data_IF_667658263566
#
_entry.id   IF_667658263566
#
_cell.length_a   1.000
_cell.length_b   1.000
_cell.length_c   1.000
_cell.angle_alpha   90.00
_cell.angle_beta   90.00
_cell.angle_gamma   90.00
#
_symmetry.space_group_name_H-M   'P 1'
#
loop_
_entity.id
_entity.type
_entity.pdbx_description
1 polymer ?
#
# COMPACT_ATOMS: atom_id res chain seq x y z
N UNK A 1 -4.89 4.19 -7.40
CA UNK A 1 -4.18 4.99 -5.53
C UNK A 1 -3.06 4.14 -6.08
N UNK A 2 -2.20 5.01 -5.07
CA UNK A 2 -0.76 4.45 -5.08
C UNK A 2 -0.24 4.80 -3.49
N UNK A 3 0.37 3.66 -3.08
CA UNK A 3 1.24 3.77 -1.60
C UNK A 3 2.60 4.01 -1.76
N UNK A 4 3.06 4.90 -1.16
CA UNK A 4 4.72 4.77 -1.45
C UNK A 4 4.91 4.83 0.43
N UNK A 5 6.16 4.26 0.46
CA UNK A 5 6.40 4.38 1.69
C UNK A 5 7.92 4.01 2.11
N UNK A 6 8.52 4.39 3.02
CA UNK A 6 9.98 3.81 3.63
C UNK A 6 9.80 2.96 4.65
N UNK A 7 10.33 1.45 4.83
CA UNK A 7 10.26 0.43 5.49
C UNK A 7 10.95 0.66 6.67
N UNK A 8 12.02 1.59 6.56
CA UNK A 8 13.10 1.58 7.58
C UNK A 8 12.29 2.07 8.97
N UNK A 9 10.89 2.66 9.38
CA UNK A 9 9.87 3.06 10.25
C UNK A 9 9.37 1.91 10.93
N UNK A 10 9.74 0.79 10.38
CA UNK A 10 8.72 -0.17 10.74
C UNK A 10 9.14 -0.77 11.44
N UNK A 11 8.70 -1.25 12.97
CA UNK A 11 9.50 -2.33 13.57
C UNK A 11 8.90 -3.58 13.74
N UNK A 12 9.21 -4.37 12.32
CA UNK A 12 8.44 -5.59 12.00
C UNK A 12 9.58 -6.00 10.86
N UNK A 13 10.98 -6.50 11.66
CA UNK A 13 12.15 -6.94 11.52
C UNK A 13 12.05 -8.66 10.35
N UNK A 14 11.26 -9.57 11.08
CA UNK A 14 10.39 -10.43 10.05
C UNK A 14 10.16 -10.48 8.60
N UNK A 15 9.09 -9.13 8.92
CA UNK A 15 7.74 -8.68 7.77
C UNK A 15 8.84 -8.43 6.70
N UNK A 16 9.80 -7.29 7.29
CA UNK A 16 10.49 -5.91 6.41
C UNK A 16 11.59 -7.19 6.11
N UNK A 17 12.35 -8.35 6.10
CA UNK A 17 13.24 -9.06 5.54
C UNK A 17 12.88 -10.16 4.50
N UNK A 18 11.48 -10.73 5.66
CA UNK A 18 11.39 -12.43 4.86
C UNK A 18 10.17 -11.93 3.71
N UNK A 19 9.41 -11.32 4.19
CA UNK A 19 7.80 -10.85 3.65
C UNK A 19 7.95 -10.13 2.27
N UNK A 20 8.95 -9.31 2.65
CA UNK A 20 9.11 -7.73 1.25
C UNK A 20 10.01 -8.11 0.86
N UNK A 21 11.56 -9.09 1.63
CA UNK A 21 12.71 -9.49 0.95
C UNK A 21 13.77 -8.29 0.89
N UNK A 22 13.40 -7.58 1.76
CA UNK A 22 14.48 -6.40 1.94
C UNK A 22 15.87 -6.69 2.59
N UNK A 23 16.91 -6.63 2.07
CA UNK A 23 18.11 -7.25 2.33
C UNK A 23 18.71 -8.63 2.35
N UNK A 24 17.98 -9.50 1.21
CA UNK A 24 17.29 -10.71 0.84
C UNK A 24 18.37 -10.19 -0.67
N UNK A 25 19.20 -11.44 -1.56
CA UNK A 25 19.67 -11.61 -2.85
C UNK A 25 18.23 -10.89 -3.74
N UNK A 26 18.94 -10.82 -4.84
CA UNK A 26 17.42 -10.14 -5.05
C UNK A 26 16.95 -11.12 -6.34
N UNK A 27 17.52 -12.31 -6.26
CA UNK A 27 16.76 -13.70 -6.69
C UNK A 27 16.02 -14.30 -5.63
N UNK A 28 15.68 -13.91 -4.12
CA UNK A 28 15.17 -14.18 -3.44
C UNK A 28 13.27 -13.32 -3.80
N UNK A 29 12.81 -14.93 -3.90
CA UNK A 29 11.54 -14.64 -4.31
C UNK A 29 10.61 -14.44 -2.68
N UNK A 30 10.21 -12.96 -2.76
CA UNK A 30 10.09 -12.16 -1.74
C UNK A 30 8.44 -12.70 -1.82
N UNK A 31 7.41 -13.29 -0.75
CA UNK A 31 6.35 -13.91 -0.92
C UNK A 31 5.28 -12.41 -1.25
N UNK A 32 5.37 -11.39 -0.90
CA UNK A 32 5.02 -10.33 -1.25
C UNK A 32 4.54 -9.73 -3.09
N UNK A 33 5.38 -10.58 -3.66
CA UNK A 33 5.90 -9.82 -4.64
C UNK A 33 5.06 -11.31 -5.98
N UNK A 34 4.72 -12.31 -5.02
CA UNK A 34 3.85 -13.35 -5.56
C UNK A 34 2.96 -13.12 -6.49
N UNK A 35 2.68 -13.81 -7.70
CA UNK A 35 1.13 -13.48 -8.36
C UNK A 35 0.39 -13.80 -7.70
N UNK A 36 0.76 -14.64 -6.76
CA UNK A 36 -0.05 -15.46 -5.86
C UNK A 36 -0.60 -14.49 -4.91
N UNK A 37 0.05 -13.78 -4.19
CA UNK A 37 0.18 -12.60 -3.13
C UNK A 37 -0.85 -11.13 -3.90
N UNK A 38 -0.12 -11.00 -5.10
CA UNK A 38 -0.72 -9.35 -5.56
C UNK A 38 -2.17 -9.89 -5.82
N UNK A 39 -2.48 -11.11 -6.52
CA UNK A 39 -3.88 -11.15 -6.79
C UNK A 39 -4.93 -11.86 -5.52
N UNK A 40 -4.34 -12.50 -4.44
CA UNK A 40 -5.28 -12.10 -3.30
C UNK A 40 -5.54 -10.93 -2.34
N UNK A 41 -4.18 -10.20 -2.29
CA UNK A 41 -4.30 -8.97 -1.17
C UNK A 41 -4.47 -7.88 -2.11
N UNK A 42 -4.27 -7.12 -3.37
CA UNK A 42 -3.88 -6.20 -4.28
C UNK A 42 -5.48 -6.37 -5.31
N UNK A 43 -5.23 -7.09 -5.75
CA UNK A 43 -6.58 -7.56 -7.04
C UNK A 43 -7.81 -7.22 -6.48
N UNK A 44 -8.21 -7.69 -4.76
CA UNK A 44 -9.64 -7.82 -4.61
C UNK A 44 -10.20 -5.85 -4.37
N UNK A 45 -8.88 -5.25 -3.77
CA UNK A 45 -9.56 -3.59 -4.67
C UNK A 45 -9.25 -3.16 -6.01
N UNK A 46 -9.11 -3.42 -6.81
CA UNK A 46 -9.57 -3.10 -7.99
C UNK A 46 -11.00 -3.54 -8.74
N UNK A 47 -11.33 -4.87 -8.17
CA UNK A 47 -12.46 -5.29 -7.99
C UNK A 47 -13.46 -4.36 -7.29
N UNK A 48 -13.61 -4.22 -6.14
CA UNK A 48 -14.29 -2.75 -5.46
C UNK A 48 -14.29 -1.71 -6.24
N UNK A 49 -13.52 -1.36 -6.82
CA UNK A 49 -13.48 -0.08 -7.64
C UNK A 49 -13.89 -0.42 -8.88
N UNK A 50 -14.24 -1.62 -9.72
CA UNK A 50 -14.41 -1.91 -10.48
C UNK A 50 -16.39 -1.75 -10.45
N UNK A 51 -16.57 -2.50 -9.25
CA UNK A 51 -17.87 -2.04 -9.18
C UNK A 51 -18.36 -0.71 -8.66
N UNK A 52 -17.63 0.13 -8.12
CA UNK A 52 -18.11 1.46 -7.65
C UNK A 52 -18.23 2.33 -8.71
N UNK A 53 -17.38 2.34 -9.67
CA UNK A 53 -17.38 2.89 -10.86
C UNK A 53 -18.25 2.47 -11.91
N UNK A 54 -19.10 0.99 -11.92
CA UNK A 54 -20.13 0.37 -12.46
C UNK A 54 -19.18 0.49 -14.36
N UNK A 55 -17.94 0.01 -13.73
CA UNK A 55 -17.30 -0.59 -15.20
C UNK A 55 -17.08 -2.30 -15.09
N UNK A 56 -17.08 -2.62 -16.80
CA UNK A 56 -16.78 -4.65 -16.46
C UNK A 56 -15.77 -4.22 -16.84
N UNK A 57 -15.00 -5.23 -16.38
CA UNK A 57 -13.42 -5.56 -15.64
C UNK A 57 -12.83 -6.97 -16.43
N UNK A 58 -12.19 -6.46 -17.34
CA UNK A 58 -12.13 -7.62 -18.80
C UNK A 58 -10.62 -8.82 -18.31
N UNK A 59 -9.35 -7.73 -17.35
CA UNK A 59 -8.71 -8.72 -16.37
C UNK A 59 -7.78 -7.70 -15.64
N UNK A 60 -6.81 -8.60 -14.98
CA UNK A 60 -6.41 -7.84 -13.99
C UNK A 60 -5.07 -8.50 -14.28
N UNK A 61 -3.77 -7.32 -14.24
CA UNK A 61 -2.29 -7.61 -14.86
C UNK A 61 -1.54 -7.33 -13.56
N UNK A 62 -0.54 -7.89 -13.88
CA UNK A 62 0.98 -7.60 -12.44
C UNK A 62 1.95 -6.74 -13.39
N UNK A 63 2.31 -5.97 -12.13
CA UNK A 63 3.67 -6.09 -12.91
C UNK A 63 4.94 -5.60 -11.17
N UNK A 64 6.10 -6.19 -11.66
CA UNK A 64 6.87 -6.12 -10.30
C UNK A 64 8.26 -5.51 -11.21
N UNK A 65 8.81 -4.42 -9.90
CA UNK A 65 10.37 -4.06 -10.68
C UNK A 65 10.96 -4.17 -9.14
N UNK A 66 12.25 -4.53 -9.04
CA UNK A 66 13.20 -5.18 -8.01
C UNK A 66 14.76 -3.62 -7.85
N UNK A 67 15.10 -3.31 -7.06
CA UNK A 67 16.35 -2.63 -6.99
C UNK A 67 17.22 -2.56 -5.71
N UNK A 68 18.30 -3.14 -6.37
CA UNK A 68 19.58 -3.54 -4.90
C UNK A 68 19.62 -2.35 -4.64
N UNK A 69 20.23 -2.42 -3.32
CA UNK A 69 21.14 -1.40 -2.28
C UNK A 69 22.67 -1.04 -3.03
N UNK A 70 22.61 0.75 -3.48
CA UNK A 70 24.36 0.66 -4.15
C UNK A 70 25.17 0.93 -3.00
N UNK A 71 24.75 1.26 -1.63
CA UNK A 71 25.53 1.00 -0.58
C UNK A 71 24.82 0.68 0.30
N UNK A 72 25.75 0.41 2.18
CA UNK A 72 25.30 -0.30 3.22
C UNK A 72 24.36 0.50 3.87
N UNK A 73 23.14 0.07 4.51
CA UNK A 73 22.32 0.65 5.07
C UNK A 73 22.42 0.57 6.26
N UNK A 74 22.09 0.82 7.53
CA UNK A 74 21.94 0.50 8.98
C UNK A 74 20.77 1.28 9.30
N UNK A 75 19.74 -0.19 10.04
CA UNK A 75 18.36 0.64 9.57
C UNK A 75 18.15 0.56 11.80
N UNK A 76 17.94 1.65 12.61
CA UNK A 76 17.57 0.93 13.86
C UNK A 76 16.56 -0.21 14.42
N UNK A 77 16.63 -1.00 15.17
CA UNK A 77 15.59 -2.47 15.58
C UNK A 77 16.37 -3.66 14.06
N UNK A 78 16.42 -3.12 12.94
CA UNK A 78 16.40 -4.17 11.65
C UNK A 78 17.92 -4.13 11.70
N UNK A 79 18.96 -3.62 12.16
CA UNK A 79 20.26 -3.80 11.80
C UNK A 79 20.92 -3.39 10.36
N UNK A 80 21.79 -4.06 9.62
CA UNK A 80 22.85 -3.93 8.80
C UNK A 80 22.01 -4.11 7.44
N UNK A 81 22.04 -4.09 6.07
CA UNK A 81 21.50 -4.55 4.86
C UNK A 81 22.65 -3.67 3.70
N UNK A 82 23.15 -5.19 3.11
CA UNK A 82 24.54 -4.78 2.70
C UNK A 82 24.07 -4.22 1.04
N UNK A 83 25.04 -4.04 0.58
CA UNK A 83 25.06 -3.24 -0.95
C UNK A 83 24.90 -4.77 -1.83
N UNK A 84 23.93 -4.37 -2.67
CA UNK A 84 23.61 -5.37 -3.85
C UNK A 84 22.56 -6.42 -3.11
N UNK A 85 22.18 -6.00 -2.00
CA UNK A 85 20.72 -6.78 -1.62
C UNK A 85 19.59 -6.02 -1.99
N UNK A 86 18.41 -6.51 -1.86
CA UNK A 86 17.08 -5.65 -2.24
C UNK A 86 16.87 -4.92 -1.38
N UNK A 87 16.78 -3.20 -2.28
CA UNK A 87 16.45 -2.30 -1.15
C UNK A 87 15.31 -1.11 -1.72
N UNK A 88 14.71 -1.60 -2.51
CA UNK A 88 13.19 -1.12 -2.96
C UNK A 88 12.68 -2.15 -3.88
N UNK A 89 11.38 -2.26 -3.58
CA UNK A 89 10.72 -2.87 -4.38
C UNK A 89 9.29 -1.90 -4.80
N UNK A 90 8.93 -2.50 -6.63
CA UNK A 90 7.76 -1.60 -6.87
C UNK A 90 6.74 -2.79 -7.63
N UNK A 91 5.48 -2.61 -7.54
CA UNK A 91 4.36 -3.40 -7.80
C UNK A 91 3.27 -2.48 -8.63
N UNK A 92 2.55 -2.89 -9.75
CA UNK A 92 1.58 -2.26 -9.43
C UNK A 92 0.69 -3.65 -10.22
N UNK A 93 -0.40 -3.32 -9.60
CA UNK A 93 -1.95 -4.59 -10.14
C UNK A 93 -3.00 -3.40 -10.97
N UNK A 94 -3.34 -3.72 -12.12
CA UNK A 94 -3.94 -2.98 -12.61
C UNK A 94 -5.12 -3.66 -13.60
N UNK A 95 -6.42 -2.77 -13.17
CA UNK A 95 -7.98 -3.31 -13.99
C UNK A 95 -7.67 -3.02 -15.38
N UNK A 96 -7.41 -4.01 -16.31
CA UNK A 96 -8.31 -3.51 -17.65
C UNK A 96 -9.65 -3.26 -17.84
N UNK A 97 -9.59 -2.54 -18.26
CA UNK A 97 -11.20 -2.13 -19.10
C UNK A 97 -11.17 -1.28 -20.42
N UNK A 98 -11.42 -2.34 -21.75
CA UNK A 98 -11.61 -1.29 -22.93
C UNK A 98 -10.32 -1.57 -23.57
N UNK A 99 -9.96 -2.45 -22.84
CA UNK A 99 -8.50 -3.35 -23.42
C UNK A 99 -6.90 -1.82 -22.75
N UNK A 100 -7.45 -1.18 -21.77
CA UNK A 100 -6.06 -0.07 -21.59
C UNK A 100 -6.53 -0.30 -19.97
N UNK A 101 -5.49 -0.11 -19.08
CA UNK A 101 -5.62 -0.12 -17.58
C UNK A 101 -6.26 0.95 -17.40
N UNK A 102 -7.35 1.08 -16.81
CA UNK A 102 -7.79 2.28 -15.82
C UNK A 102 -8.07 2.12 -14.36
N UNK A 103 -7.93 1.07 -13.79
CA UNK A 103 -8.05 0.57 -12.38
C UNK A 103 -6.48 0.51 -11.96
N UNK A 104 -5.74 1.20 -11.43
CA UNK A 104 -4.46 0.81 -11.08
C UNK A 104 -4.15 0.93 -9.29
N UNK A 105 -3.37 0.33 -9.20
CA UNK A 105 -3.14 0.15 -7.15
C UNK A 105 -1.54 0.29 -7.65
N UNK A 106 -0.84 0.67 -6.96
CA UNK A 106 0.69 1.43 -7.24
C UNK A 106 1.40 1.28 -5.75
N UNK A 107 2.40 0.38 -5.56
CA UNK A 107 2.74 0.52 -4.16
C UNK A 107 4.73 0.28 -4.42
N UNK A 108 4.99 1.48 -3.80
CA UNK A 108 6.61 1.88 -3.91
C UNK A 108 6.83 1.84 -3.15
N UNK A 109 7.99 0.85 -2.49
CA UNK A 109 8.49 0.87 -1.05
C UNK A 109 9.97 0.41 -0.81
N UNK A 110 10.61 0.77 0.36
CA UNK A 110 12.21 1.49 0.15
C UNK A 110 12.74 0.95 1.42
N UNK A 111 13.71 0.44 1.87
CA UNK A 111 14.36 0.69 2.72
C UNK A 111 15.19 1.50 3.33
N UNK A 112 15.64 2.37 2.27
CA UNK A 112 16.89 3.31 2.42
C UNK A 112 15.99 4.73 1.14
N UNK A 113 15.73 5.82 1.60
CA UNK A 113 15.15 6.55 0.58
C UNK A 113 15.96 7.31 -0.64
N UNK A 114 17.24 6.54 -0.50
CA UNK A 114 18.20 6.99 -1.58
C UNK A 114 18.40 5.95 -2.52
N UNK A 115 17.46 4.66 -2.53
CA UNK A 115 17.51 3.45 -3.37
C UNK A 115 16.07 3.56 -4.22
N UNK A 116 16.10 3.53 -5.62
CA UNK A 116 15.43 3.92 -6.54
C UNK A 116 14.90 5.78 -6.78
N UNK A 117 16.07 6.33 -6.65
CA UNK A 117 15.40 7.81 -6.17
C UNK A 117 14.83 8.20 -7.61
N UNK A 118 14.82 7.39 -8.68
CA UNK A 118 14.28 7.95 -10.12
C UNK A 118 12.48 7.24 -9.78
N UNK A 119 12.10 6.52 -8.66
CA UNK A 119 10.73 6.36 -8.60
C UNK A 119 9.94 7.42 -7.73
N UNK A 120 8.45 7.54 -7.67
CA UNK A 120 7.78 8.27 -7.08
C UNK A 120 8.00 8.45 -5.60
N UNK A 121 7.88 9.75 -4.89
CA UNK A 121 8.27 10.13 -3.59
C UNK A 121 7.11 10.90 -3.03
N UNK A 122 7.08 10.79 -2.00
CA UNK A 122 5.86 11.77 -1.27
C UNK A 122 6.53 13.19 -0.57
N UNK A 123 5.55 14.09 -0.99
CA UNK A 123 6.07 15.31 -0.58
C UNK A 123 4.56 15.71 0.79
N UNK A 124 4.67 15.98 2.02
CA UNK A 124 6.12 16.00 2.74
C UNK A 124 6.66 14.22 2.50
N UNK A 125 7.95 14.13 3.40
CA UNK A 125 8.73 13.53 3.44
C UNK A 125 7.76 12.25 4.38
N UNK A 126 7.68 10.91 4.16
CA UNK A 126 6.60 9.67 4.96
C UNK A 126 6.03 8.73 3.77
N UNK A 127 5.43 8.35 4.64
CA UNK A 127 4.13 7.05 4.02
C UNK A 127 3.12 7.66 3.63
N UNK A 128 2.67 7.92 2.45
CA UNK A 128 1.33 8.58 2.03
C UNK A 128 0.90 7.74 0.90
N UNK A 129 -0.64 7.62 1.22
CA UNK A 129 -1.63 7.25 0.03
C UNK A 129 -1.97 8.17 -0.49
N UNK A 130 -1.63 8.21 -1.73
CA UNK A 130 -2.16 9.14 -2.94
C UNK A 130 -3.48 8.25 -3.84
N UNK A 131 -4.05 9.17 -3.65
CA UNK A 131 -5.68 8.55 -5.15
C UNK A 131 -5.54 9.79 -6.11
N UNK A 132 -5.21 9.16 -7.38
CA UNK A 132 -4.91 10.40 -8.83
C UNK A 132 -5.64 10.14 -9.37
N UNK A 133 -6.59 10.71 -9.73
CA UNK A 133 -7.75 10.64 -10.71
C UNK A 133 -7.10 11.22 -12.20
N UNK A 134 -6.91 10.69 -13.43
CA UNK A 134 -7.08 11.36 -14.62
C UNK A 134 -8.30 11.73 -15.15
N UNK A 135 -8.20 12.73 -15.68
CA UNK A 135 -9.95 12.94 -16.27
C UNK A 135 -9.63 14.60 -16.85
N UNK A 136 -11.16 15.17 -16.39
CA UNK A 136 -11.43 16.25 -16.48
C UNK A 136 -12.12 17.00 -15.00
N UNK A 137 -11.90 17.24 -14.06
CA UNK A 137 -10.32 17.76 -13.74
C UNK A 137 -9.78 16.40 -13.47
N UNK A 138 -8.02 16.78 -13.76
CA UNK A 138 -6.82 15.64 -13.52
C UNK A 138 -7.46 16.44 -11.51
N UNK A 139 -7.12 15.10 -10.70
CA UNK A 139 -7.07 15.58 -9.05
C UNK A 139 -6.06 14.76 -8.60
N UNK A 140 -5.39 14.47 -7.94
CA UNK A 140 -4.49 14.29 -6.91
C UNK A 140 -4.67 14.47 -5.16
N UNK A 141 -5.19 13.66 -4.66
CA UNK A 141 -5.25 13.51 -3.16
C UNK A 141 -4.22 12.60 -2.21
N UNK A 142 -3.75 13.59 -1.83
CA UNK A 142 -2.66 12.81 -0.63
C UNK A 142 -3.26 12.56 0.90
N UNK A 143 -3.03 11.60 1.03
CA UNK A 143 -3.77 11.49 2.65
C UNK A 143 -2.37 10.65 3.68
N UNK A 144 -2.23 11.35 4.53
CA UNK A 144 -1.38 10.91 5.54
C UNK A 144 -2.01 11.15 7.32
N UNK A 145 -1.78 9.73 7.70
CA UNK A 145 -2.14 9.42 9.22
C UNK A 145 -0.83 10.01 9.77
N UNK A 146 -1.48 10.50 10.78
CA UNK A 146 -0.16 10.80 12.02
C UNK A 146 -0.88 9.41 13.55
N UNK A 147 -0.06 9.55 14.37
CA UNK A 147 0.11 8.97 15.77
C UNK A 147 0.52 10.06 16.67
N UNK A 148 -0.15 10.20 17.88
CA UNK A 148 0.80 10.74 18.63
C UNK A 148 1.32 10.13 19.50
N UNK A 149 1.48 8.77 19.96
CA UNK A 149 1.95 7.72 20.96
C UNK A 149 3.46 7.21 20.03
N UNK A 150 3.43 6.95 18.84
CA UNK A 150 4.31 6.49 18.00
C UNK A 150 4.79 7.67 16.68
N UNK A 151 5.55 8.60 16.57
CA UNK A 151 5.85 9.52 15.72
C UNK A 151 6.29 9.22 14.79
N UNK A 152 5.68 8.00 13.39
CA UNK A 152 5.96 7.71 12.28
C UNK A 152 5.06 7.28 11.01
N UNK A 153 5.66 7.53 10.00
CA UNK A 153 4.90 7.52 8.93
C UNK A 153 4.02 5.82 8.92
N UNK A 154 5.21 5.12 9.42
CA UNK A 154 4.34 3.18 9.27
C UNK A 154 3.36 3.39 10.70
N UNK A 155 3.31 3.92 11.45
CA UNK A 155 2.56 4.46 12.45
C UNK A 155 1.18 4.94 11.93
N UNK A 156 0.94 6.05 11.47
CA UNK A 156 0.07 6.75 11.29
C UNK A 156 -0.73 6.00 9.87
N UNK A 157 -0.04 5.19 9.24
CA UNK A 157 -0.81 4.69 8.24
C UNK A 157 -1.22 3.45 8.81
N UNK A 158 -0.37 2.11 9.32
CA UNK A 158 -1.10 0.86 10.43
C UNK A 158 -1.77 1.98 11.08
N UNK A 159 -2.30 2.53 11.94
CA UNK A 159 -3.62 3.26 12.47
C UNK A 159 -5.05 3.81 11.53
N UNK A 160 -4.60 4.16 10.88
CA UNK A 160 -5.36 4.52 9.42
C UNK A 160 -6.02 3.09 9.05
N UNK A 161 -5.32 1.78 8.91
CA UNK A 161 -5.98 0.67 8.42
C UNK A 161 -6.44 0.31 9.36
N UNK A 162 -6.14 0.49 10.84
CA UNK A 162 -7.02 -0.55 11.80
C UNK A 162 -8.18 0.44 12.52
N UNK A 163 -8.02 1.35 12.47
CA UNK A 163 -9.18 2.51 12.87
C UNK A 163 -10.91 2.08 12.04
N UNK A 164 -10.20 1.82 10.18
CA UNK A 164 -11.20 1.67 9.83
C UNK A 164 -12.16 -0.11 9.78
N UNK A 165 -11.02 -0.67 10.54
CA UNK A 165 -11.91 -2.27 10.33
C UNK A 165 -12.07 -2.05 11.94
N UNK A 166 -11.89 -1.44 13.04
CA UNK A 166 -12.31 -1.01 14.48
C UNK A 166 -13.90 -0.63 14.56
N UNK A 167 -13.80 0.76 13.75
CA UNK A 167 -14.86 1.63 13.34
C UNK A 167 -16.26 0.92 12.52
N UNK A 168 -15.63 -0.37 11.47
CA UNK A 168 -16.54 -0.92 11.07
C UNK A 168 -17.71 -1.98 11.28
N UNK A 169 -17.29 -2.65 12.66
CA UNK A 169 -17.66 -3.55 13.94
C UNK A 169 -19.01 -3.39 14.34
N UNK A 170 -19.25 -2.32 14.54
CA UNK A 170 -21.04 -1.96 15.31
C UNK A 170 -21.68 -1.82 13.60
N UNK A 171 -21.05 -0.97 12.54
CA UNK A 171 -22.34 -1.09 11.26
C UNK A 171 -21.94 -2.84 10.73
N UNK A 172 -21.17 -3.75 10.65
CA UNK A 172 -21.08 -5.07 10.75
C UNK A 172 -21.74 -5.88 11.10
N UNK A 173 -21.88 -5.84 12.39
CA UNK A 173 -23.09 -6.23 13.33
C UNK A 173 -24.51 -6.28 13.26
N UNK A 174 -24.80 -5.05 12.88
CA UNK A 174 -26.20 -4.46 12.28
C UNK A 174 -26.62 -5.03 10.83
N UNK A 175 -25.67 -5.05 10.15
CA UNK A 175 -26.00 -5.97 8.41
C UNK A 175 -26.88 -7.00 8.68
N UNK A 176 -27.38 -7.22 7.54
CA UNK A 176 -28.30 -8.83 7.15
C UNK A 176 -27.24 -9.53 6.84
N UNK A 177 -27.92 -10.99 7.75
CA UNK A 177 -26.86 -12.24 7.25
C UNK A 177 -26.11 -12.18 6.32
N UNK A 178 -25.10 -12.47 5.93
CA UNK A 178 -24.52 -12.96 4.67
C UNK A 178 -23.12 -12.08 3.95
N UNK A 179 -22.82 -12.25 2.66
CA UNK A 179 -21.22 -11.62 2.80
C UNK A 179 -22.06 -9.70 2.40
N UNK A 180 -21.11 -8.61 3.09
CA UNK A 180 -21.16 -7.45 2.95
C UNK A 180 -20.26 -7.04 2.17
N UNK A 181 -20.65 -6.80 1.12
CA UNK A 181 -19.66 -5.46 0.07
C UNK A 181 -19.19 -4.37 0.74
N UNK A 182 -17.75 -4.17 0.88
CA UNK A 182 -17.22 -2.73 1.61
C UNK A 182 -17.83 -1.68 1.23
N UNK A 183 -18.50 -1.56 0.18
CA UNK A 183 -19.09 -0.29 -0.61
C UNK A 183 -20.59 -0.42 -0.16
N UNK A 184 -20.81 -1.50 1.02
CA UNK A 184 -22.81 -1.27 1.33
C UNK A 184 -22.40 -1.29 2.55
N UNK A 185 -21.31 -0.27 3.25
CA UNK A 185 -20.49 0.09 4.69
C UNK A 185 -20.68 1.40 4.48
N UNK A 186 -21.23 1.99 5.52
CA UNK A 186 -21.30 3.98 5.93
C UNK A 186 -19.97 4.03 5.23
N UNK A 187 -19.89 5.25 4.50
CA UNK A 187 -18.61 6.13 4.39
C UNK A 187 -18.19 7.12 5.54
N UNK A 188 -18.42 7.24 6.77
CA UNK A 188 -18.63 7.73 7.79
C UNK A 188 -18.20 6.89 8.92
N UNK A 189 -17.15 5.62 8.62
CA UNK A 189 -16.56 4.63 9.42
C UNK A 189 -15.58 6.03 10.65
N UNK A 190 -15.89 5.86 11.45
CA UNK A 190 -14.59 6.40 12.77
C UNK A 190 -15.45 8.13 12.89
N UNK A 191 -16.65 8.87 12.38
CA UNK A 191 -17.25 9.88 12.77
C UNK A 191 -17.15 10.05 14.25
N UNK A 192 -17.41 8.92 15.24
CA UNK A 192 -17.19 9.10 16.73
C UNK A 192 -15.56 9.71 17.10
N UNK A 193 -14.68 9.34 16.75
CA UNK A 193 -13.49 9.74 16.77
C UNK A 193 -13.07 11.46 16.62
N UNK A 194 -14.14 11.55 16.04
CA UNK A 194 -14.11 13.72 15.89
C UNK A 194 -13.74 14.27 17.02
N UNK A 195 -13.29 14.94 17.42
CA UNK A 195 -12.77 15.99 18.81
C UNK A 195 -13.85 17.04 18.12
N UNK A 196 -14.96 17.05 19.42
CA UNK A 196 -15.53 18.56 19.32
C UNK A 196 -14.62 19.75 20.03
#
# INVERSE_FOLDING_TARGET
AQEIANYAGYDQPDAVRFLCGFGQPMEYDAPILTDWALMQVWAPMIRVLADGFQVELQEITTEVDKRPLEKNVFVEGMGDFETGSQGALRFEVKGIVNGKPLLVIEHVTRIDDDCAPEWPKNSPEGGFHNVIITGDPCLTVSVHGEDSIDPGAASGGNFTAANRIVNAVIPVCEANSGIIHPLDLPTNLGSSQIKQ
#
